data_IF_825136303116
#
_entry.id   IF_825136303116
#
_cell.length_a   1.000
_cell.length_b   1.000
_cell.length_c   1.000
_cell.angle_alpha   90.00
_cell.angle_beta   90.00
_cell.angle_gamma   90.00
#
_symmetry.space_group_name_H-M   'P 1'
#
loop_
_entity.id
_entity.type
_entity.pdbx_description
1 polymer ?
#
# COMPACT_ATOMS: atom_id res chain seq x y z
N UNK A 1 1.52 -8.11 -6.89
CA UNK A 1 0.66 -8.63 -5.63
C UNK A 1 1.54 -9.75 -4.83
N UNK A 2 1.88 -11.12 -5.63
CA UNK A 2 2.00 -11.93 -4.71
C UNK A 2 3.34 -12.07 -4.29
N UNK A 3 4.46 -11.24 -4.68
CA UNK A 3 5.44 -10.82 -3.98
C UNK A 3 5.45 -9.88 -2.85
N UNK A 4 4.46 -8.98 -2.96
CA UNK A 4 4.43 -8.25 -1.66
C UNK A 4 3.84 -9.03 -0.34
N UNK A 5 2.45 -10.08 -0.66
CA UNK A 5 2.31 -10.82 0.01
C UNK A 5 3.38 -11.62 0.65
N UNK A 6 4.02 -12.56 -0.39
CA UNK A 6 5.15 -12.92 0.60
C UNK A 6 6.23 -12.55 1.48
N UNK A 7 5.94 -11.45 1.28
CA UNK A 7 7.15 -10.49 1.95
C UNK A 7 6.61 -9.87 2.94
N UNK A 8 5.68 -9.99 2.93
CA UNK A 8 4.26 -9.17 4.27
C UNK A 8 4.61 -10.67 5.40
N UNK A 9 4.47 -12.09 4.73
CA UNK A 9 4.17 -13.30 5.10
C UNK A 9 5.14 -13.46 5.99
N UNK A 10 6.22 -13.43 5.03
CA UNK A 10 7.86 -13.63 5.48
C UNK A 10 8.29 -12.51 6.78
N UNK A 11 8.15 -11.18 6.45
CA UNK A 11 8.33 -10.36 7.23
C UNK A 11 7.73 -10.29 8.57
N UNK A 12 7.07 -11.00 8.95
CA UNK A 12 5.95 -10.50 9.77
C UNK A 12 6.24 -11.08 11.19
N UNK A 13 7.55 -12.47 11.21
CA UNK A 13 7.51 -12.93 12.17
C UNK A 13 8.94 -12.32 12.25
N UNK A 14 9.53 -11.80 11.72
CA UNK A 14 10.98 -10.92 12.20
C UNK A 14 10.89 -9.30 12.01
N UNK A 15 9.36 -8.50 12.41
CA UNK A 15 8.72 -7.65 12.67
C UNK A 15 9.09 -6.91 14.70
N UNK A 16 9.56 -6.45 14.44
CA UNK A 16 9.97 -6.06 16.12
C UNK A 16 11.00 -6.01 16.51
N UNK A 17 11.23 -5.80 18.01
CA UNK A 17 12.58 -5.92 19.07
C UNK A 17 13.31 -7.16 18.96
N UNK A 18 12.30 -8.31 19.56
CA UNK A 18 12.69 -9.41 19.78
C UNK A 18 13.76 -10.32 18.64
N UNK A 19 12.41 -10.81 17.31
CA UNK A 19 13.52 -11.47 16.56
C UNK A 19 13.92 -10.46 15.28
N UNK A 20 14.92 -10.59 14.71
CA UNK A 20 15.06 -9.96 13.60
C UNK A 20 16.35 -10.51 12.55
N UNK A 21 15.96 -10.87 11.40
CA UNK A 21 16.40 -11.38 10.66
C UNK A 21 17.98 -11.02 10.35
N UNK A 22 19.22 -11.28 11.03
CA UNK A 22 20.78 -10.46 11.28
C UNK A 22 21.60 -11.20 10.01
N UNK A 23 20.86 -11.70 9.19
CA UNK A 23 21.55 -12.21 7.52
C UNK A 23 20.33 -12.24 7.23
N UNK A 24 21.12 -12.88 5.55
CA UNK A 24 20.23 -13.56 4.37
C UNK A 24 20.41 -14.71 4.66
N UNK A 25 20.67 -15.79 5.47
CA UNK A 25 20.19 -16.77 5.91
C UNK A 25 19.36 -16.78 7.01
N UNK A 26 17.48 -16.74 6.92
CA UNK A 26 16.86 -17.04 7.78
C UNK A 26 15.40 -17.97 6.93
N UNK A 27 15.07 -18.55 8.13
CA UNK A 27 14.10 -19.04 7.71
C UNK A 27 12.77 -18.37 6.94
N UNK A 28 12.25 -18.80 5.68
CA UNK A 28 11.02 -18.10 4.75
C UNK A 28 10.07 -18.38 5.57
N UNK A 29 8.92 -19.25 6.02
CA UNK A 29 8.08 -19.36 6.72
C UNK A 29 8.33 -20.64 7.85
N UNK A 30 7.44 -19.94 8.66
CA UNK A 30 7.85 -20.52 10.18
C UNK A 30 6.05 -20.61 10.49
N UNK A 31 6.04 -21.18 11.72
CA UNK A 31 4.35 -21.81 12.48
C UNK A 31 3.73 -20.54 12.47
N UNK A 32 4.20 -19.87 12.42
CA UNK A 32 4.19 -18.04 13.10
C UNK A 32 3.73 -17.22 12.14
N UNK A 33 4.50 -16.91 10.69
CA UNK A 33 3.93 -16.26 9.19
C UNK A 33 3.09 -16.12 9.13
N UNK A 34 2.06 -14.91 8.97
CA UNK A 34 1.04 -14.59 8.68
C UNK A 34 0.84 -13.28 8.49
N UNK A 35 0.18 -12.81 7.20
CA UNK A 35 -0.61 -11.88 7.02
C UNK A 35 -0.55 -11.15 7.52
N UNK A 36 -0.43 -9.21 7.09
CA UNK A 36 -0.35 -8.35 8.14
C UNK A 36 -2.02 -7.24 7.35
N UNK A 37 -1.77 -6.13 7.91
CA UNK A 37 -2.32 -5.17 7.06
C UNK A 37 -2.15 -4.50 5.83
N UNK A 38 -0.87 -5.00 5.67
CA UNK A 38 -0.47 -5.03 4.49
C UNK A 38 -1.27 -5.45 3.52
N UNK A 39 -0.37 -6.82 3.55
CA UNK A 39 -1.94 -7.75 3.25
C UNK A 39 -3.25 -7.06 2.79
N UNK A 40 -3.44 -7.03 3.58
CA UNK A 40 -5.11 -6.96 3.75
C UNK A 40 -5.94 -5.49 3.05
N UNK A 41 -4.53 -4.65 3.16
CA UNK A 41 -5.24 -3.37 2.46
C UNK A 41 -5.15 -3.23 1.22
N UNK A 42 -3.82 -3.98 1.00
CA UNK A 42 -3.65 -4.41 -0.45
C UNK A 42 -4.62 -4.84 -1.20
N UNK A 43 -5.29 -5.77 -0.14
CA UNK A 43 -6.36 -6.40 -1.32
C UNK A 43 -7.56 -5.90 -1.32
N UNK A 44 -8.01 -4.85 0.05
CA UNK A 44 -8.31 -4.04 0.00
C UNK A 44 -8.73 -3.05 -0.99
N UNK A 45 -7.69 -2.53 -1.46
CA UNK A 45 -7.76 -1.02 -2.56
C UNK A 45 -7.65 -1.85 -3.92
N UNK A 46 -7.55 -3.15 -4.14
CA UNK A 46 -7.43 -3.81 -4.95
C UNK A 46 -8.67 -4.16 -5.38
N UNK A 47 -9.52 -4.68 -4.40
CA UNK A 47 -10.94 -4.81 -4.63
C UNK A 47 -11.47 -3.26 -4.81
N UNK A 48 -11.51 -2.62 -4.36
CA UNK A 48 -12.22 -1.37 -4.50
C UNK A 48 -11.98 -0.87 -5.88
N UNK A 49 -10.59 -0.77 -6.47
CA UNK A 49 -9.88 -0.33 -8.06
C UNK A 49 -10.62 -1.26 -8.92
N UNK A 50 -10.47 -2.47 -8.44
CA UNK A 50 -11.79 -3.48 -9.56
C UNK A 50 -13.22 -2.63 -9.70
N UNK A 51 -13.69 -2.60 -8.32
CA UNK A 51 -15.44 -2.57 -8.48
C UNK A 51 -15.81 -0.80 -9.26
N UNK A 52 -14.36 -0.11 -9.53
CA UNK A 52 -14.63 1.45 -9.73
C UNK A 52 -13.50 1.45 -10.95
N UNK A 53 -13.37 0.38 -11.75
CA UNK A 53 -12.63 0.91 -12.75
C UNK A 53 -12.57 1.76 -13.72
N UNK A 54 -14.11 1.70 -13.90
CA UNK A 54 -14.46 2.95 -15.36
C UNK A 54 -14.79 3.76 -14.64
N UNK A 55 -14.55 4.35 -13.18
CA UNK A 55 -15.63 5.50 -12.88
C UNK A 55 -14.41 6.62 -12.54
N UNK A 56 -14.63 7.60 -13.30
CA UNK A 56 -14.11 9.17 -12.79
C UNK A 56 -14.10 9.68 -11.84
N UNK A 57 -15.47 9.80 -11.29
CA UNK A 57 -16.22 10.06 -10.34
C UNK A 57 -15.04 10.12 -8.73
N UNK A 58 -14.08 10.78 -8.55
CA UNK A 58 -12.97 10.68 -7.63
C UNK A 58 -13.54 10.43 -5.88
N UNK A 59 -14.88 10.80 -5.64
CA UNK A 59 -15.90 11.08 -4.93
C UNK A 59 -16.24 9.41 -4.59
N UNK A 60 -16.51 8.85 -5.82
CA UNK A 60 -17.31 7.55 -5.83
C UNK A 60 -16.09 6.71 -5.33
N UNK A 61 -14.73 6.51 -5.89
CA UNK A 61 -13.43 5.87 -6.05
C UNK A 61 -13.06 5.74 -4.35
N UNK A 62 -13.21 7.01 -3.54
CA UNK A 62 -12.96 7.35 -2.62
C UNK A 62 -13.92 7.09 -1.41
N UNK A 63 -15.37 6.56 -1.47
CA UNK A 63 -16.06 5.82 -0.95
C UNK A 63 -16.17 4.47 -1.19
N UNK A 64 -15.72 4.05 -2.13
CA UNK A 64 -15.41 2.20 -2.06
C UNK A 64 -14.11 2.06 -1.56
N UNK A 65 -13.17 2.59 -1.51
CA UNK A 65 -11.80 2.82 -1.34
C UNK A 65 -12.42 2.39 0.87
N UNK A 66 -13.05 3.40 1.28
CA UNK A 66 -13.32 3.52 2.18
C UNK A 66 -13.75 1.86 2.80
N UNK A 67 -15.00 1.42 1.63
CA UNK A 67 -15.86 0.72 2.10
C UNK A 67 -15.11 -0.54 2.28
N UNK A 68 -14.22 -0.87 1.46
CA UNK A 68 -13.66 -2.35 1.01
C UNK A 68 -12.74 -1.99 2.56
N UNK A 69 -11.88 -0.98 2.65
CA UNK A 69 -10.45 -0.98 4.08
C UNK A 69 -11.44 -1.34 5.04
N UNK A 70 -12.70 -0.38 5.39
CA UNK A 70 -12.90 -0.88 6.50
C UNK A 70 -13.84 -2.43 6.20
N UNK A 71 -14.36 -2.86 5.73
CA UNK A 71 -14.94 -4.03 4.99
C UNK A 71 -13.52 -4.98 5.46
N UNK A 72 -12.58 -5.32 5.27
CA UNK A 72 -11.58 -5.92 5.66
C UNK A 72 -10.97 -6.12 6.86
N UNK A 73 -10.83 -4.50 7.01
CA UNK A 73 -10.50 -4.50 8.65
C UNK A 73 -11.15 -4.34 9.61
N UNK A 74 -12.43 -4.82 9.42
CA UNK A 74 -13.29 -5.15 10.23
C UNK A 74 -13.23 -6.77 10.39
N UNK A 75 -13.56 -7.64 9.20
CA UNK A 75 -13.36 -8.81 9.60
C UNK A 75 -12.05 -9.55 10.09
N UNK A 76 -10.87 -8.82 10.04
CA UNK A 76 -9.78 -9.30 10.43
C UNK A 76 -9.04 -7.76 10.76
N UNK A 77 -9.21 -7.90 12.55
CA UNK A 77 -9.03 -6.78 13.01
C UNK A 77 -7.77 -6.79 14.12
N UNK A 78 -7.43 -8.32 14.18
CA UNK A 78 -5.82 -7.97 14.78
C UNK A 78 -4.60 -8.13 14.26
N UNK A 79 -4.70 -7.78 13.06
CA UNK A 79 -3.62 -7.31 12.01
C UNK A 79 -2.42 -6.48 11.91
N UNK A 80 -2.39 -6.24 12.94
CA UNK A 80 -1.12 -5.17 13.16
C UNK A 80 -1.20 -3.64 12.98
N UNK A 81 -1.91 -3.19 12.72
CA UNK A 81 -2.57 -1.74 12.07
C UNK A 81 -2.45 -0.73 13.26
N UNK A 82 -1.28 0.14 12.66
CA UNK A 82 -0.94 1.72 13.56
C UNK A 82 -2.24 1.92 14.51
N UNK A 83 -2.31 2.26 15.76
CA UNK A 83 -3.34 2.72 16.76
C UNK A 83 -4.35 4.08 15.89
N UNK A 84 -4.29 4.86 15.09
CA UNK A 84 -4.75 5.61 14.29
C UNK A 84 -5.28 5.26 13.21
N UNK A 85 -4.67 4.29 12.49
CA UNK A 85 -5.45 3.48 11.80
C UNK A 85 -6.74 2.37 11.96
N UNK A 86 -6.42 2.25 12.97
CA UNK A 86 -7.28 0.90 13.29
C UNK A 86 -8.48 2.01 14.26
N UNK A 87 -8.31 2.84 14.44
CA UNK A 87 -9.31 3.80 14.39
C UNK A 87 -10.06 3.73 13.66
N UNK A 88 -9.77 4.80 12.25
CA UNK A 88 -10.28 5.03 11.19
C UNK A 88 -11.04 4.44 10.87
N UNK A 89 -10.24 2.57 10.57
CA UNK A 89 -11.10 1.42 10.62
C UNK A 89 -13.03 1.02 10.91
N UNK A 90 -13.10 1.81 11.74
CA UNK A 90 -13.87 1.31 12.92
C UNK A 90 -14.96 2.58 12.62
N UNK A 91 -14.49 3.96 12.09
CA UNK A 91 -15.41 5.48 12.34
C UNK A 91 -16.82 4.91 11.18
N UNK A 92 -17.83 5.40 11.48
CA UNK A 92 -18.97 5.81 11.04
C UNK A 92 -18.29 6.66 9.50
N UNK A 93 -17.89 7.51 9.75
CA UNK A 93 -17.41 8.80 9.03
C UNK A 93 -15.96 9.35 9.07
N UNK A 94 -14.55 8.49 8.20
CA UNK A 94 -13.73 8.54 8.43
C UNK A 94 -13.38 9.52 7.98
N UNK A 95 -12.02 10.47 8.27
CA UNK A 95 -11.49 11.23 7.77
C UNK A 95 -9.69 11.11 7.94
N UNK A 96 -9.36 11.62 6.78
CA UNK A 96 -8.03 11.65 6.55
C UNK A 96 -7.33 12.21 7.74
N UNK A 97 -5.57 12.16 8.37
CA UNK A 97 -5.41 12.51 9.79
C UNK A 97 -4.09 12.71 9.64
N UNK A 98 -3.44 13.05 8.12
CA UNK A 98 -2.63 13.68 8.04
C UNK A 98 -1.08 12.98 8.23
N UNK A 99 -1.45 11.52 8.40
CA UNK A 99 0.17 10.49 8.72
C UNK A 99 0.93 10.73 7.71
N UNK A 100 2.13 10.96 8.03
CA UNK A 100 3.21 10.65 7.14
C UNK A 100 3.92 9.16 7.88
N UNK A 101 3.48 8.08 7.74
CA UNK A 101 3.74 6.75 8.21
C UNK A 101 3.73 6.07 6.91
N UNK A 102 3.91 4.80 6.69
CA UNK A 102 4.30 4.08 5.51
C UNK A 102 2.85 3.60 4.71
N UNK A 103 1.97 3.69 5.87
CA UNK A 103 0.62 3.28 5.57
C UNK A 103 -0.24 3.36 4.08
N UNK A 104 0.86 4.80 3.76
CA UNK A 104 -0.28 4.74 2.31
C UNK A 104 0.82 3.92 1.46
N UNK A 105 2.02 3.39 1.18
CA UNK A 105 3.27 2.83 0.83
C UNK A 105 2.85 1.23 0.58
N UNK A 106 2.08 0.87 1.64
CA UNK A 106 2.32 -0.81 2.06
C UNK A 106 1.18 -1.42 1.14
N UNK A 107 0.51 -0.85 0.58
CA UNK A 107 -0.99 -0.87 0.17
C UNK A 107 -1.22 -0.82 -1.32
N UNK A 108 -0.19 -0.36 -2.19
CA UNK A 108 -0.37 0.08 -3.18
C UNK A 108 0.07 -1.05 -4.50
N UNK A 109 0.34 -2.13 -4.03
CA UNK A 109 0.75 -2.99 -4.93
C UNK A 109 -0.15 -3.26 -5.86
N UNK A 110 -1.55 -3.33 -5.69
CA UNK A 110 -2.41 -3.39 -6.50
C UNK A 110 -2.60 -2.37 -7.64
N UNK A 111 -2.18 -1.14 -7.39
CA UNK A 111 -2.82 -0.29 -8.33
C UNK A 111 -1.50 -0.21 -9.32
N UNK A 112 -0.35 -0.89 -9.09
CA UNK A 112 0.25 -0.79 -10.21
C UNK A 112 0.11 -2.13 -11.47
N UNK A 113 -0.55 -2.50 -11.13
CA UNK A 113 -1.41 -3.62 -12.21
C UNK A 113 -2.78 -3.73 -12.71
N UNK A 114 -3.22 -2.84 -12.39
CA UNK A 114 -4.63 -2.36 -12.82
C UNK A 114 -4.61 -0.91 -14.11
N UNK A 115 -3.47 -0.28 -13.95
CA UNK A 115 -3.19 0.72 -15.22
C UNK A 115 -2.06 0.64 -15.35
N UNK A 116 -1.97 1.03 -17.08
CA UNK A 116 -1.35 0.52 -18.19
C UNK A 116 -0.01 2.37 -18.59
N UNK A 117 -0.48 2.87 -17.64
CA UNK A 117 0.84 4.14 -17.48
C UNK A 117 0.91 4.85 -16.13
N UNK A 118 2.23 5.50 -16.10
CA UNK A 118 2.33 5.85 -14.96
C UNK A 118 1.98 7.11 -14.75
N UNK A 119 1.10 8.09 -15.23
CA UNK A 119 0.14 8.69 -15.19
C UNK A 119 -1.17 8.12 -14.31
N UNK A 120 -1.68 7.84 -14.63
CA UNK A 120 -2.49 6.85 -14.02
C UNK A 120 -2.70 5.86 -12.84
N UNK A 121 -1.26 5.53 -12.83
CA UNK A 121 -0.95 4.26 -11.63
C UNK A 121 -0.69 5.27 -10.58
N UNK A 122 -0.23 7.07 -10.27
CA UNK A 122 0.14 7.97 -9.90
C UNK A 122 -1.17 8.57 -9.22
N UNK A 123 -2.15 8.61 -10.24
CA UNK A 123 -3.47 9.30 -10.00
C UNK A 123 -3.64 8.81 -9.33
N UNK A 124 -3.86 7.40 -8.98
CA UNK A 124 -5.23 6.34 -8.42
C UNK A 124 -4.01 6.23 -6.75
N UNK A 125 -2.96 6.22 -6.59
CA UNK A 125 -2.09 5.93 -5.64
C UNK A 125 -2.49 7.27 -4.87
N UNK A 126 -2.46 8.19 -5.26
CA UNK A 126 -3.08 9.78 -5.17
C UNK A 126 -4.52 9.60 -4.07
N UNK A 127 -5.31 9.36 -5.13
CA UNK A 127 -6.59 8.71 -4.80
C UNK A 127 -6.36 7.84 -2.92
N UNK A 128 -6.23 6.72 -3.62
CA UNK A 128 -6.03 5.33 -2.55
C UNK A 128 -5.24 6.17 -1.29
N UNK A 129 -3.90 7.04 -1.08
CA UNK A 129 -3.56 7.43 0.05
C UNK A 129 -4.26 8.73 1.11
N UNK A 130 -4.61 9.47 -0.19
CA UNK A 130 -6.10 10.64 0.25
C UNK A 130 -7.01 10.24 1.79
N UNK A 131 -7.28 8.90 1.30
CA UNK A 131 -8.72 8.74 2.07
C UNK A 131 -8.27 8.13 3.62
N UNK A 132 -6.91 8.32 3.85
CA UNK A 132 -6.12 7.91 5.54
C UNK A 132 -4.96 8.74 5.55
N UNK A 133 -4.05 8.36 4.95
CA UNK A 133 -2.55 9.46 4.86
C UNK A 133 -2.68 10.12 3.81
N UNK A 134 -3.32 11.49 4.27
CA UNK A 134 -3.14 12.38 3.34
C UNK A 134 -1.78 13.67 3.64
N UNK A 135 -1.09 12.86 4.44
CA UNK A 135 0.36 13.82 4.18
C UNK A 135 0.94 13.92 2.83
N UNK A 136 1.82 15.12 2.17
CA UNK A 136 2.35 14.95 1.22
C UNK A 136 3.59 13.95 0.30
N UNK A 137 3.83 14.01 1.98
CA UNK A 137 5.20 12.99 1.94
C UNK A 137 4.96 11.69 1.67
N UNK A 138 3.63 10.88 2.72
CA UNK A 138 3.09 9.76 3.09
C UNK A 138 2.80 9.73 1.03
N UNK A 139 2.71 10.59 0.43
CA UNK A 139 1.88 10.30 -0.30
C UNK A 139 2.58 10.28 -1.62
N UNK A 140 4.04 11.05 -1.66
CA UNK A 140 5.57 10.95 -2.67
C UNK A 140 6.28 9.92 -2.08
N UNK A 141 6.10 9.05 -1.18
CA UNK A 141 6.66 7.80 -0.98
C UNK A 141 5.73 6.64 -1.72
N UNK A 142 4.38 6.28 -1.72
CA UNK A 142 3.47 5.67 -2.10
C UNK A 142 3.63 6.03 -4.01
N UNK A 143 3.74 7.24 -4.61
CA UNK A 143 4.22 7.12 -5.78
C UNK A 143 5.83 6.68 -6.47
N UNK A 144 6.34 6.82 -5.32
CA UNK A 144 8.08 6.29 -5.69
C UNK A 144 7.60 4.86 -5.62
N UNK A 145 7.44 3.99 -4.59
CA UNK A 145 6.99 2.85 -4.74
C UNK A 145 6.17 2.02 -5.69
N UNK A 146 5.33 2.64 -5.89
CA UNK A 146 3.61 2.28 -7.01
C UNK A 146 5.11 2.36 -8.74
N UNK A 147 5.17 3.28 -8.83
CA UNK A 147 6.19 3.78 -9.95
C UNK A 147 7.40 2.48 -10.10
N UNK A 148 7.91 2.58 -8.85
CA UNK A 148 9.21 1.45 -9.12
C UNK A 148 8.58 -0.26 -9.44
N UNK A 149 7.11 -0.24 -8.95
CA UNK A 149 6.55 -1.87 -8.98
C UNK A 149 6.14 -1.71 -10.28
N UNK A 150 5.78 -0.58 -11.21
CA UNK A 150 5.49 -0.30 -12.67
C UNK A 150 6.43 -0.28 -13.41
N UNK A 151 7.62 0.30 -13.21
CA UNK A 151 8.62 0.26 -13.95
C UNK A 151 9.54 -1.10 -14.19
N UNK A 152 9.75 -1.55 -13.29
CA UNK A 152 10.13 -3.29 -13.02
C UNK A 152 9.52 -4.16 -13.64
N UNK A 153 7.89 -3.95 -13.95
CA UNK A 153 7.03 -4.73 -14.64
C UNK A 153 7.15 -4.58 -15.85
N UNK A 154 8.10 -3.45 -16.40
CA UNK A 154 8.18 -2.32 -17.61
C UNK A 154 9.56 -3.48 -18.47
N UNK A 155 10.54 -4.12 -17.21
CA UNK A 155 11.79 -4.97 -17.40
C UNK A 155 13.02 -3.73 -17.16
N UNK A 156 12.38 -2.62 -16.60
CA UNK A 156 13.25 -1.20 -16.31
C UNK A 156 14.14 -1.79 -15.50
N UNK A 157 15.99 -1.17 -15.67
CA UNK A 157 16.93 -1.65 -14.77
C UNK A 157 16.80 -0.80 -13.35
N UNK A 158 17.73 -1.05 -12.71
CA UNK A 158 17.27 -0.16 -11.47
C UNK A 158 17.68 1.30 -11.38
N UNK A 159 19.00 1.35 -12.35
CA UNK A 159 19.13 2.54 -12.56
C UNK A 159 18.02 3.58 -13.54
N UNK A 160 17.33 3.24 -14.14
CA UNK A 160 16.25 3.97 -15.13
C UNK A 160 15.04 3.95 -14.11
N UNK A 161 15.27 2.99 -13.45
CA UNK A 161 13.91 3.11 -11.96
C UNK A 161 14.36 4.66 -11.09
N UNK A 162 15.76 4.41 -10.56
CA UNK A 162 16.25 5.65 -9.63
C UNK A 162 16.10 7.18 -10.29
N UNK A 163 16.64 7.08 -11.39
CA UNK A 163 16.95 8.39 -12.68
C UNK A 163 14.86 8.56 -12.54
N UNK A 164 14.27 7.79 -12.85
CA UNK A 164 12.80 8.34 -12.94
C UNK A 164 12.28 8.95 -11.47
N UNK A 165 12.45 8.04 -10.45
CA UNK A 165 12.13 8.66 -9.26
C UNK A 165 12.77 9.77 -9.03
N UNK A 166 14.07 10.28 -9.06
CA UNK A 166 14.76 11.04 -8.81
C UNK A 166 14.46 12.47 -9.48
N UNK A 167 13.75 12.47 -10.55
CA UNK A 167 13.26 13.52 -11.53
C UNK A 167 12.35 14.17 -11.35
N UNK A 168 11.32 12.65 -11.38
CA UNK A 168 9.40 13.04 -11.46
C UNK A 168 8.97 13.60 -9.80
N UNK A 169 9.60 12.77 -8.83
CA UNK A 169 9.21 13.03 -7.21
C UNK A 169 9.59 13.78 -6.44
N UNK A 170 10.65 14.83 -6.71
CA UNK A 170 11.44 15.31 -5.90
C UNK A 170 11.71 14.67 -4.49
N UNK A 171 12.21 13.57 -4.47
CA UNK A 171 12.34 12.77 -2.97
C UNK A 171 14.24 12.93 -2.92
N UNK A 172 14.80 14.15 -3.62
CA UNK A 172 15.73 14.39 -3.31
C UNK A 172 16.23 16.16 -3.35
#
# INVERSE_FOLDING_TARGET
MIGAIIGDVVGSFYEGKIKKAKSKNFELFTPYSRCTDDTIMSLAVGQALVNTYQEKEISIIQKELIKEMQRLGKIYPYSRYGKQFSHWLREENPKPYNSFENGSGIRISSVARLYDNLEDVNKHTKITASVSHNHLEGIKGACAIVSAIYLASQNKSKDEIKEYIEENLNIF
#
